data_IF_237755068143
#
_entry.id   IF_237755068143
#
_cell.length_a   1.000
_cell.length_b   1.000
_cell.length_c   1.000
_cell.angle_alpha   90.00
_cell.angle_beta   90.00
_cell.angle_gamma   90.00
#
_symmetry.space_group_name_H-M   'P 1'
#
loop_
_entity.id
_entity.type
_entity.pdbx_description
1 polymer ?
#
# COMPACT_ATOMS: atom_id res chain seq x y z
N UNK A 1 -0.70 27.46 13.09
CA UNK A 1 -0.84 26.36 13.06
C UNK A 1 -0.28 26.56 11.82
N UNK A 2 -0.32 26.37 11.20
CA UNK A 2 0.37 26.16 10.27
C UNK A 2 0.54 24.90 10.19
N UNK A 3 0.52 24.02 10.37
CA UNK A 3 0.71 22.87 10.57
C UNK A 3 -0.68 21.59 9.66
N UNK A 4 -2.06 22.53 10.24
CA UNK A 4 -2.71 21.71 9.78
C UNK A 4 -3.18 22.62 8.13
N UNK A 5 -2.55 22.82 7.63
CA UNK A 5 -1.98 23.68 6.38
C UNK A 5 -1.10 22.71 5.44
N UNK A 6 -0.30 22.34 6.51
CA UNK A 6 0.58 21.02 5.64
C UNK A 6 0.34 19.97 5.75
N UNK A 7 -0.33 19.19 4.12
CA UNK A 7 -0.38 18.15 3.94
C UNK A 7 0.77 16.85 4.55
N UNK A 8 0.45 15.72 5.12
CA UNK A 8 1.14 14.49 5.39
C UNK A 8 2.15 14.74 4.10
N UNK A 9 3.35 14.47 3.65
CA UNK A 9 3.72 13.92 2.34
C UNK A 9 3.56 12.62 2.40
N UNK A 10 3.20 11.58 3.42
CA UNK A 10 2.85 10.57 3.22
C UNK A 10 1.31 10.15 2.24
N UNK A 11 0.44 10.93 3.32
CA UNK A 11 -0.84 11.07 2.58
C UNK A 11 -0.99 11.67 1.26
N UNK A 12 0.02 12.87 1.02
CA UNK A 12 -0.29 13.27 -0.50
C UNK A 12 0.28 12.33 -1.37
N UNK A 13 1.43 11.90 -1.08
CA UNK A 13 1.83 10.23 -2.20
C UNK A 13 0.76 9.28 -2.14
N UNK A 14 0.28 8.86 -1.20
CA UNK A 14 -0.84 7.96 -1.52
C UNK A 14 -1.94 8.14 -2.09
N UNK A 15 -2.18 9.54 -2.04
CA UNK A 15 -3.34 9.94 -3.08
C UNK A 15 -3.10 9.96 -4.71
N UNK A 16 -1.85 10.56 -4.71
CA UNK A 16 -0.66 10.81 -6.46
C UNK A 16 -1.29 9.52 -7.01
N UNK A 17 -0.70 8.41 -5.75
CA UNK A 17 -0.43 7.34 -6.68
C UNK A 17 -1.80 5.85 -6.45
N UNK A 18 -2.90 6.94 -5.34
CA UNK A 18 -4.03 6.55 -6.07
C UNK A 18 -3.70 4.75 -4.76
N UNK A 19 -2.74 4.73 -3.89
CA UNK A 19 -2.75 3.59 -3.21
C UNK A 19 -4.10 3.08 -2.39
N UNK A 20 -5.03 3.80 -1.78
CA UNK A 20 -6.14 3.30 -1.28
C UNK A 20 -6.82 2.01 -2.62
N UNK A 21 -7.09 3.06 -3.57
CA UNK A 21 -7.57 2.36 -4.56
C UNK A 21 -7.16 1.36 -5.37
N UNK A 22 -5.97 1.30 -5.29
CA UNK A 22 -4.89 -0.06 -5.76
C UNK A 22 -5.79 -1.21 -4.58
N UNK A 23 -5.32 -0.74 -3.15
CA UNK A 23 -5.53 -1.91 -2.17
C UNK A 23 -6.63 -2.78 -2.73
N UNK A 24 -7.95 -1.62 -2.85
CA UNK A 24 -9.31 -2.20 -3.59
C UNK A 24 -9.10 -2.72 -4.48
N UNK A 25 -8.86 -2.27 -5.29
CA UNK A 25 -8.74 -3.39 -6.70
C UNK A 25 -7.76 -4.57 -6.78
N UNK A 26 -6.89 -4.97 -6.06
CA UNK A 26 -6.13 -5.99 -5.39
C UNK A 26 -6.94 -6.73 -4.82
N UNK A 27 -7.51 -6.66 -3.52
CA UNK A 27 -8.29 -7.37 -2.70
C UNK A 27 -9.68 -7.74 -3.19
N UNK A 28 -9.83 -7.55 -4.64
CA UNK A 28 -11.10 -7.66 -5.39
C UNK A 28 -10.66 -8.92 -6.56
N UNK A 29 -9.54 -9.63 -6.28
CA UNK A 29 -8.65 -10.34 -6.88
C UNK A 29 -8.15 -10.23 -8.34
N UNK A 30 -8.04 -9.09 -8.01
CA UNK A 30 -7.33 -8.57 -9.76
C UNK A 30 -5.99 -8.84 -9.80
N UNK A 31 -5.00 -8.54 -8.51
CA UNK A 31 -3.51 -8.36 -8.34
C UNK A 31 -3.01 -9.54 -8.80
N UNK A 32 -2.31 -9.88 -9.33
CA UNK A 32 -1.17 -11.29 -9.86
C UNK A 32 -0.13 -11.53 -9.00
N UNK A 33 0.51 -10.41 -8.42
CA UNK A 33 1.80 -10.14 -8.16
C UNK A 33 2.32 -10.83 -6.53
N UNK A 34 1.26 -10.46 -5.68
CA UNK A 34 1.59 -10.67 -4.51
C UNK A 34 1.89 -12.19 -3.83
N UNK A 35 2.45 -12.57 -2.59
CA UNK A 35 2.64 -14.08 -2.31
C UNK A 35 1.35 -14.81 -1.80
N UNK A 36 0.94 -15.96 -2.01
CA UNK A 36 -0.18 -16.88 -1.21
C UNK A 36 -0.83 -16.12 -0.43
N UNK A 37 0.43 -16.05 0.95
CA UNK A 37 0.23 -15.76 1.91
C UNK A 37 -0.92 -14.75 2.44
N UNK A 38 -0.56 -13.22 0.94
CA UNK A 38 -1.50 -12.44 1.04
C UNK A 38 -2.89 -12.55 1.00
N UNK A 39 -2.71 -13.51 0.04
CA UNK A 39 -4.49 -14.29 -0.44
C UNK A 39 -4.85 -14.68 0.70
N UNK A 40 -4.65 -15.19 1.75
CA UNK A 40 -5.00 -16.02 2.42
C UNK A 40 -5.86 -14.80 3.38
N UNK A 41 -4.77 -14.12 3.63
CA UNK A 41 -5.46 -12.80 4.68
C UNK A 41 -6.40 -12.00 4.45
N UNK A 42 -6.27 -12.20 3.24
CA UNK A 42 -7.58 -11.43 2.27
C UNK A 42 -8.47 -11.93 2.61
N UNK A 43 -9.27 -12.99 2.56
CA UNK A 43 -10.01 -14.26 2.46
C UNK A 43 -10.46 -14.54 3.72
N UNK A 44 -9.47 -14.46 4.59
CA UNK A 44 -9.72 -14.07 6.43
C UNK A 44 -10.07 -13.27 6.59
N UNK A 45 -9.90 -12.13 5.78
CA UNK A 45 -10.12 -10.73 6.89
C UNK A 45 -11.60 -10.22 6.43
N UNK A 46 -12.20 -9.54 6.89
CA UNK A 46 -13.88 -8.84 6.73
C UNK A 46 -13.62 -8.05 5.42
N UNK A 47 -15.48 -8.72 4.99
CA UNK A 47 -15.51 -7.67 4.18
C UNK A 47 -15.06 -6.91 3.83
N UNK A 48 -14.90 -5.81 2.89
CA UNK A 48 -14.22 -4.29 2.47
C UNK A 48 -15.71 -3.92 1.79
N UNK A 49 -16.85 -3.79 3.18
CA UNK A 49 -18.00 -3.17 3.02
C UNK A 49 -18.29 -1.75 3.82
N UNK A 50 -17.35 -0.81 3.37
CA UNK A 50 -17.26 0.31 4.40
C UNK A 50 -18.15 1.26 2.96
N UNK A 51 -18.81 2.21 3.45
CA UNK A 51 -19.48 3.24 2.50
C UNK A 51 -17.61 4.49 1.67
N UNK A 52 -16.87 3.64 2.56
CA UNK A 52 -15.54 4.41 1.96
C UNK A 52 -15.68 4.83 0.69
N UNK A 53 -15.24 6.05 0.26
CA UNK A 53 -14.82 6.53 -1.02
C UNK A 53 -13.64 6.32 -1.78
N UNK A 54 -13.45 5.55 -3.28
CA UNK A 54 -11.91 4.98 -3.41
C UNK A 54 -12.29 5.84 -5.14
N UNK A 55 -11.45 6.99 -5.23
CA UNK A 55 -11.00 7.43 -6.51
C UNK A 55 -10.87 6.26 -7.79
N UNK A 56 -11.63 6.35 -9.27
CA UNK A 56 -11.41 5.52 -9.98
C UNK A 56 -10.04 4.99 -10.38
N UNK A 57 -9.44 3.91 -10.65
CA UNK A 57 -8.38 3.35 -10.93
C UNK A 57 -8.72 2.49 -12.06
N UNK A 58 -7.79 2.74 -13.20
CA UNK A 58 -7.46 2.22 -14.17
C UNK A 58 -6.68 0.79 -14.01
N UNK A 59 -7.17 0.11 -15.10
CA UNK A 59 -6.83 -1.56 -14.66
C UNK A 59 -4.93 -1.60 -14.79
N UNK A 60 -4.78 -0.87 -16.25
CA UNK A 60 -3.53 -0.92 -16.66
C UNK A 60 -2.54 -0.05 -15.50
N UNK A 61 -3.55 1.01 -15.06
CA UNK A 61 -1.92 1.86 -13.88
C UNK A 61 -2.22 0.87 -12.83
N UNK A 62 -3.15 -0.02 -12.19
CA UNK A 62 -3.22 -0.63 -11.62
C UNK A 62 -1.98 -1.67 -11.33
N UNK A 63 -1.96 -2.89 -12.52
CA UNK A 63 -1.07 -3.55 -12.90
C UNK A 63 0.33 -2.86 -12.75
N UNK A 64 0.59 -1.82 -13.35
CA UNK A 64 1.57 -1.06 -13.35
C UNK A 64 2.37 -1.08 -12.10
N UNK A 65 1.13 -0.47 -11.00
CA UNK A 65 1.70 -0.57 -9.54
C UNK A 65 1.91 -1.68 -8.79
N UNK A 66 1.17 -2.93 -9.51
CA UNK A 66 1.14 -3.92 -9.14
C UNK A 66 3.24 -4.53 -9.30
N UNK A 67 3.03 -4.43 -10.84
CA UNK A 67 4.35 -4.95 -10.93
C UNK A 67 5.69 -4.17 -10.41
N UNK A 68 5.39 -2.81 -10.31
CA UNK A 68 6.34 -1.94 -9.85
C UNK A 68 6.60 -2.54 -8.70
N UNK A 69 5.37 -2.87 -7.69
CA UNK A 69 5.71 -2.76 -6.14
C UNK A 69 6.39 -4.12 -6.19
N UNK A 70 5.77 -5.33 -6.89
CA UNK A 70 6.93 -6.85 -7.03
C UNK A 70 8.17 -6.31 -7.03
N UNK A 71 8.86 -5.75 -7.82
CA UNK A 71 10.07 -5.57 -8.01
C UNK A 71 10.63 -4.79 -6.84
N UNK A 72 10.36 -4.40 -5.91
CA UNK A 72 10.68 -3.82 -4.42
C UNK A 72 11.49 -4.85 -4.08
N UNK A 73 12.50 -4.37 -2.89
CA UNK A 73 13.32 -5.54 -2.04
C UNK A 73 12.26 -5.88 -1.45
N UNK A 74 12.49 -7.40 -1.03
CA UNK A 74 11.46 -8.25 -0.35
C UNK A 74 10.88 -7.60 0.64
N UNK A 75 11.60 -6.84 1.81
CA UNK A 75 10.87 -6.71 3.23
C UNK A 75 10.03 -5.09 2.74
N UNK A 76 10.78 -4.29 1.80
CA UNK A 76 9.71 -3.32 1.25
C UNK A 76 8.55 -3.14 1.13
N UNK A 77 8.81 -4.56 0.29
CA UNK A 77 7.40 -4.84 -0.73
C UNK A 77 6.12 -5.56 0.25
N UNK A 78 6.89 -6.37 1.43
CA UNK A 78 6.25 -6.90 1.92
C UNK A 78 5.42 -5.76 2.81
N UNK A 79 5.90 -4.72 2.79
CA UNK A 79 5.26 -3.47 3.85
C UNK A 79 4.18 -2.81 2.94
N UNK A 80 4.34 -2.67 1.91
CA UNK A 80 3.16 -2.04 0.61
C UNK A 80 2.37 -2.98 0.69
N UNK A 81 2.20 -4.34 0.53
CA UNK A 81 0.80 -5.56 0.61
C UNK A 81 0.40 -5.27 1.96
N UNK A 82 0.70 -4.98 2.81
CA UNK A 82 0.81 -4.93 4.80
C UNK A 82 0.16 -3.71 4.64
N UNK A 83 0.65 -2.79 4.02
CA UNK A 83 -0.02 -1.63 4.32
C UNK A 83 -1.23 -1.57 3.35
N UNK A 84 -1.23 -1.40 2.38
CA UNK A 84 -2.16 -1.08 1.35
C UNK A 84 -3.27 -1.83 0.57
N UNK A 85 -2.70 -3.13 0.81
CA UNK A 85 -4.06 -4.27 -0.11
C UNK A 85 -4.09 -5.00 1.52
N UNK A 86 -3.64 -4.95 2.51
CA UNK A 86 -3.94 -5.47 4.16
C UNK A 86 -4.75 -5.03 5.32
N UNK A 87 -4.39 -3.60 4.48
CA UNK A 87 -5.04 -2.41 5.66
C UNK A 87 -4.30 -2.77 7.24
N UNK A 88 -3.21 -3.43 7.26
CA UNK A 88 -2.34 -3.30 8.19
C UNK A 88 -2.01 -1.72 8.54
N UNK A 89 -1.92 -1.61 10.29
CA UNK A 89 -1.38 -0.39 10.90
C UNK A 89 0.34 -0.69 10.84
N UNK A 90 0.70 0.55 11.01
CA UNK A 90 2.22 0.49 10.81
C UNK A 90 2.80 -0.49 11.92
N UNK A 91 1.75 -0.56 13.31
CA UNK A 91 2.83 -1.37 14.41
C UNK A 91 2.61 -2.98 14.07
N UNK A 92 1.20 -3.33 13.53
CA UNK A 92 0.97 -4.36 12.97
C UNK A 92 2.18 -5.31 12.69
N UNK A 93 2.38 -4.41 11.40
CA UNK A 93 3.31 -4.81 10.41
C UNK A 93 4.78 -4.69 11.04
N UNK A 94 5.12 -3.64 11.95
CA UNK A 94 6.67 -4.16 12.73
C UNK A 94 6.49 -5.73 13.63
N UNK A 95 5.60 -5.68 14.37
CA UNK A 95 5.31 -7.15 14.67
C UNK A 95 5.45 -7.99 14.13
N UNK A 96 4.46 -7.90 13.09
CA UNK A 96 4.47 -9.42 11.60
C UNK A 96 6.26 -9.15 11.45
N UNK A 97 7.01 -8.26 11.26
CA UNK A 97 8.16 -8.73 10.58
C UNK A 97 9.53 -8.34 11.79
N UNK A 98 8.65 -8.53 12.71
CA UNK A 98 10.01 -8.34 14.47
C UNK A 98 10.97 -7.16 14.12
N UNK A 99 10.08 -5.86 14.07
CA UNK A 99 11.20 -4.86 13.80
C UNK A 99 10.36 -3.61 14.09
N UNK A 100 11.26 -2.40 14.48
CA UNK A 100 10.40 -1.30 14.83
C UNK A 100 9.70 -0.92 14.01
N UNK A 101 8.76 0.25 14.64
CA UNK A 101 7.83 0.72 13.19
C UNK A 101 8.75 1.94 12.72
N UNK A 102 9.81 2.34 13.21
CA UNK A 102 10.29 3.61 12.09
C UNK A 102 10.87 2.76 11.36
N UNK A 103 11.50 1.58 11.40
CA UNK A 103 11.89 0.89 9.95
C UNK A 103 10.84 0.26 8.52
N UNK A 104 9.86 0.18 10.09
CA UNK A 104 8.43 -0.05 8.88
C UNK A 104 7.99 1.41 8.16
N UNK A 105 7.84 2.86 9.02
CA UNK A 105 8.27 3.46 7.91
C UNK A 105 9.15 4.17 7.04
N UNK A 106 10.16 3.92 7.51
CA UNK A 106 11.40 4.65 6.38
C UNK A 106 11.23 3.38 5.47
N UNK A 107 10.98 2.18 5.13
CA UNK A 107 11.00 1.82 3.80
C UNK A 107 9.38 2.11 3.14
N UNK A 108 8.38 2.34 3.60
CA UNK A 108 7.40 2.85 3.32
C UNK A 108 7.51 3.98 2.58
N UNK A 109 8.52 4.88 3.74
CA UNK A 109 8.65 6.37 2.46
C UNK A 109 9.66 6.41 1.51
N UNK A 110 10.69 5.11 1.32
CA UNK A 110 11.64 5.35 0.53
C UNK A 110 10.67 4.38 -1.04
N UNK A 111 9.89 3.42 -0.41
CA UNK A 111 9.03 2.63 -1.64
C UNK A 111 8.12 4.18 -2.04
N UNK A 112 7.12 5.07 -1.42
CA UNK A 112 6.41 5.94 -1.79
C UNK A 112 7.49 6.96 -2.87
N UNK A 113 8.47 7.47 -2.17
CA UNK A 113 9.49 8.52 -3.01
C UNK A 113 9.30 7.51 -4.22
N UNK A 114 10.16 6.43 -4.00
CA UNK A 114 10.75 5.84 -5.69
C UNK A 114 9.39 5.82 -6.64
N UNK A 115 8.19 5.29 -6.31
CA UNK A 115 6.69 4.78 -6.80
C UNK A 115 6.62 6.67 -7.69
N UNK A 116 6.68 7.16 -6.62
CA UNK A 116 6.28 8.68 -7.28
C UNK A 116 7.27 9.35 -8.53
N UNK A 117 8.20 8.84 -8.31
CA UNK A 117 9.73 9.09 -9.31
C UNK A 117 9.51 8.51 -10.43
N UNK A 118 8.79 7.14 -10.01
CA UNK A 118 8.53 6.72 -11.56
C UNK A 118 7.53 7.06 -12.25
N UNK A 119 6.48 7.61 -11.63
CA UNK A 119 5.54 7.96 -12.67
C UNK A 119 5.73 8.86 -13.58
N UNK A 120 6.79 9.61 -13.73
CA UNK A 120 7.27 11.04 -14.35
C UNK A 120 7.91 10.35 -15.95
#
# INVERSE_FOLDING_TARGET
MKNAAKRDRVSEAEELLLLPSYGRWSREGNAKSYPAWVIMMIRRGEPDNHSEYFPPITDDYALWLDKTIAGLHEQTKEVMYCMYVLRMSRNAIAQHQRRSPASVAQDRDWALAYLCGQLK
#
